data_IF_596400028467
#
_entry.id   IF_596400028467
#
_cell.length_a   1.000
_cell.length_b   1.000
_cell.length_c   1.000
_cell.angle_alpha   90.00
_cell.angle_beta   90.00
_cell.angle_gamma   90.00
#
_symmetry.space_group_name_H-M   'P 1'
#
loop_
_entity.id
_entity.type
_entity.pdbx_description
1 polymer ?
#
# COMPACT_ATOMS: atom_id res chain seq x y z
N UNK A 1 -18.55 -11.99 27.89
CA UNK A 1 -19.38 -12.46 26.39
C UNK A 1 -18.64 -12.47 25.41
N UNK A 2 -17.50 -13.49 25.16
CA UNK A 2 -16.76 -13.32 24.36
C UNK A 2 -16.65 -13.96 23.01
N UNK A 3 -16.83 -13.62 21.69
CA UNK A 3 -17.30 -14.18 20.58
C UNK A 3 -16.24 -14.55 19.64
N UNK A 4 -15.93 -15.97 19.45
CA UNK A 4 -15.57 -16.32 18.30
C UNK A 4 -14.24 -16.47 17.70
N UNK A 5 -12.94 -16.47 18.74
CA UNK A 5 -11.65 -17.02 18.17
C UNK A 5 -11.94 -18.82 18.25
N UNK A 6 -11.92 -19.73 17.00
CA UNK A 6 -11.99 -21.09 16.82
C UNK A 6 -10.24 -21.19 17.24
N UNK A 7 -9.73 -21.59 18.65
CA UNK A 7 -8.27 -21.56 18.71
C UNK A 7 -8.34 -23.50 18.48
N UNK A 8 -8.36 -23.72 16.85
CA UNK A 8 -7.78 -24.84 16.70
C UNK A 8 -7.09 -25.22 16.94
N UNK A 9 -6.46 -26.65 17.53
CA UNK A 9 -4.95 -26.92 17.26
C UNK A 9 -4.83 -27.55 15.98
N UNK A 10 -3.59 -28.05 15.93
CA UNK A 10 -3.32 -28.49 14.20
C UNK A 10 -3.74 -29.73 14.12
N UNK A 11 -4.51 -30.69 15.13
CA UNK A 11 -4.78 -31.76 14.63
C UNK A 11 -6.40 -31.49 14.31
N UNK A 12 -7.03 -30.49 14.97
CA UNK A 12 -8.24 -30.15 14.91
C UNK A 12 -8.46 -29.57 13.47
N UNK A 13 -8.14 -28.47 13.04
CA UNK A 13 -7.90 -28.04 11.63
C UNK A 13 -7.82 -29.51 10.56
N UNK A 14 -6.88 -29.98 10.91
CA UNK A 14 -6.69 -31.14 9.72
C UNK A 14 -7.95 -32.08 10.11
N UNK A 15 -8.41 -32.27 11.32
CA UNK A 15 -10.16 -33.09 11.38
C UNK A 15 -11.49 -31.69 10.33
N UNK A 16 -10.96 -30.68 10.46
CA UNK A 16 -12.34 -29.56 9.94
C UNK A 16 -12.29 -29.65 8.54
N UNK A 17 -10.56 -29.58 8.16
CA UNK A 17 -10.31 -29.40 6.90
C UNK A 17 -10.90 -31.25 6.14
N UNK A 18 -10.32 -31.96 6.74
CA UNK A 18 -11.02 -33.51 6.22
C UNK A 18 -12.62 -33.20 6.05
N UNK A 19 -13.23 -32.93 7.11
CA UNK A 19 -14.90 -33.34 7.10
C UNK A 19 -15.55 -32.05 6.18
N UNK A 20 -14.58 -31.12 5.83
CA UNK A 20 -14.72 -30.14 4.84
C UNK A 20 -14.68 -30.52 3.32
N UNK A 21 -13.65 -31.25 3.26
CA UNK A 21 -13.63 -32.25 1.64
C UNK A 21 -14.80 -33.14 1.86
N UNK A 22 -14.86 -33.92 2.61
CA UNK A 22 -15.75 -35.07 2.46
C UNK A 22 -17.42 -34.34 2.47
N UNK A 23 -17.74 -33.48 2.63
CA UNK A 23 -18.96 -32.41 2.55
C UNK A 23 -19.23 -31.83 0.90
N UNK A 24 -17.65 -31.64 0.25
CA UNK A 24 -17.59 -31.24 -0.97
C UNK A 24 -18.17 -32.62 -2.25
N UNK A 25 -18.31 -33.67 -1.39
CA UNK A 25 -18.32 -34.89 -2.54
C UNK A 25 -17.05 -35.22 -3.36
N UNK A 26 -15.73 -34.75 -2.64
CA UNK A 26 -14.34 -34.76 -3.51
C UNK A 26 -13.86 -36.34 -2.88
N UNK A 27 -14.50 -37.00 -2.32
CA UNK A 27 -14.24 -38.84 -1.91
C UNK A 27 -12.94 -39.45 -2.63
N UNK A 28 -13.18 -38.99 -4.18
CA UNK A 28 -12.12 -40.24 -5.00
C UNK A 28 -11.34 -39.39 -5.84
N UNK A 29 -11.38 -38.29 -5.11
CA UNK A 29 -10.51 -36.98 -6.53
C UNK A 29 -9.57 -36.65 -5.49
N UNK A 30 -9.21 -36.75 -4.19
CA UNK A 30 -7.58 -37.12 -3.39
C UNK A 30 -7.38 -38.43 -2.71
N UNK A 31 -6.53 -39.11 -3.54
CA UNK A 31 -5.55 -40.15 -2.97
C UNK A 31 -4.66 -39.16 -2.71
N UNK A 32 -4.72 -38.47 -1.15
CA UNK A 32 -3.37 -38.12 -0.77
C UNK A 32 -2.44 -39.00 -0.58
N UNK A 33 -1.36 -38.89 -1.38
CA UNK A 33 -0.03 -39.68 -1.76
C UNK A 33 0.49 -39.61 0.57
N UNK A 34 1.78 -40.11 0.38
CA UNK A 34 1.73 -40.29 1.76
C UNK A 34 2.38 -38.82 2.17
N UNK A 35 1.71 -38.59 3.66
CA UNK A 35 2.63 -37.06 3.67
C UNK A 35 3.99 -37.02 3.96
N UNK A 36 4.99 -38.07 3.59
CA UNK A 36 6.22 -37.90 3.12
C UNK A 36 6.43 -37.82 2.18
N UNK A 37 5.94 -37.82 1.09
CA UNK A 37 6.47 -38.12 -0.41
C UNK A 37 5.98 -36.57 -0.79
N UNK A 38 4.70 -35.92 0.03
CA UNK A 38 4.14 -34.48 -0.21
C UNK A 38 5.30 -33.40 0.86
N UNK A 39 6.41 -33.95 1.82
CA UNK A 39 7.27 -33.40 2.00
C UNK A 39 8.38 -33.30 1.43
N UNK A 40 8.56 -34.25 0.63
CA UNK A 40 9.91 -34.47 -0.33
C UNK A 40 9.53 -33.71 -1.37
N UNK A 41 8.34 -33.59 -1.62
CA UNK A 41 7.80 -32.64 -3.04
C UNK A 41 8.22 -31.39 -2.91
N UNK A 42 7.63 -30.43 -1.71
CA UNK A 42 7.70 -29.14 -1.10
C UNK A 42 9.60 -28.97 -0.60
N UNK A 43 9.87 -29.58 -0.09
CA UNK A 43 12.00 -29.40 0.26
C UNK A 43 12.22 -29.74 -1.17
N UNK A 44 11.81 -30.32 -2.02
CA UNK A 44 12.86 -30.49 -3.18
C UNK A 44 12.32 -29.23 -4.19
N UNK A 45 11.17 -28.87 -3.80
CA UNK A 45 11.13 -27.17 -4.69
C UNK A 45 11.68 -26.29 -4.29
N UNK A 46 11.92 -26.28 -2.83
CA UNK A 46 12.43 -24.79 -1.94
C UNK A 46 13.89 -24.91 -2.30
N UNK A 47 14.72 -26.42 -2.39
CA UNK A 47 15.84 -26.04 -2.98
C UNK A 47 16.10 -26.14 -4.21
N UNK A 48 15.09 -26.48 -5.49
CA UNK A 48 15.18 -26.19 -6.95
C UNK A 48 14.56 -24.95 -7.48
N UNK A 49 13.99 -24.24 -6.50
CA UNK A 49 14.24 -22.58 -6.98
C UNK A 49 15.60 -22.01 -7.01
N UNK A 50 16.09 -21.70 -8.32
CA UNK A 50 16.99 -20.76 -8.19
C UNK A 50 16.53 -19.65 -7.93
N UNK A 51 16.92 -19.10 -6.78
CA UNK A 51 17.10 -17.82 -6.01
C UNK A 51 16.81 -17.18 -7.10
N UNK A 52 15.84 -16.59 -7.45
CA UNK A 52 15.77 -15.19 -8.38
C UNK A 52 16.13 -14.12 -8.20
N UNK A 53 17.31 -13.42 -8.52
CA UNK A 53 17.56 -12.13 -7.92
C UNK A 53 16.51 -11.06 -7.73
N UNK A 54 15.94 -11.07 -5.94
CA UNK A 54 14.91 -10.43 -5.83
C UNK A 54 14.54 -9.62 -7.09
N UNK A 55 13.17 -9.13 -7.50
CA UNK A 55 12.98 -8.44 -8.52
C UNK A 55 13.41 -6.78 -8.08
N UNK A 56 14.20 -6.52 -8.57
CA UNK A 56 15.13 -4.95 -8.49
C UNK A 56 13.45 -3.83 -8.69
N UNK A 57 13.99 -3.22 -7.73
CA UNK A 57 12.24 -2.49 -7.03
C UNK A 57 11.65 -2.10 -8.45
N UNK A 58 10.23 -2.80 -9.08
CA UNK A 58 9.85 -2.48 -9.98
C UNK A 58 9.36 -1.06 -9.86
N UNK A 59 9.62 -0.24 -11.03
CA UNK A 59 9.49 1.20 -10.71
C UNK A 59 8.19 1.39 -10.60
N UNK A 60 7.76 2.04 -9.82
CA UNK A 60 6.73 2.63 -9.38
C UNK A 60 6.19 2.94 -10.34
N UNK A 61 4.75 2.25 -11.15
CA UNK A 61 3.91 3.10 -11.99
C UNK A 61 3.91 4.88 -11.47
N UNK A 62 3.69 5.59 -12.67
CA UNK A 62 3.60 6.90 -12.18
C UNK A 62 1.81 6.90 -11.58
N UNK A 63 1.07 6.73 -11.94
CA UNK A 63 -0.40 6.29 -11.47
C UNK A 63 -0.67 4.81 -11.61
N UNK A 64 -1.02 4.46 -10.59
CA UNK A 64 -1.56 3.17 -9.99
C UNK A 64 -2.57 3.15 -8.60
N UNK A 65 -3.18 2.16 -8.73
CA UNK A 65 -4.28 1.69 -7.44
C UNK A 65 -4.22 0.74 -6.85
N UNK A 66 -4.09 0.80 -5.35
CA UNK A 66 -3.97 -0.67 -4.24
C UNK A 66 -5.49 -0.75 -3.36
N UNK A 67 -5.74 -1.63 -2.74
CA UNK A 67 -6.76 -1.58 -1.61
C UNK A 67 -5.68 -1.27 -0.23
N UNK A 68 -6.25 -0.17 0.53
CA UNK A 68 -5.65 0.29 2.28
C UNK A 68 -6.98 0.04 2.80
N UNK A 69 -6.44 -0.27 4.09
CA UNK A 69 -7.37 0.46 5.37
C UNK A 69 -7.10 1.99 5.81
N UNK A 70 -8.26 2.89 5.77
CA UNK A 70 -7.96 4.35 5.83
C UNK A 70 -8.86 4.48 7.24
N UNK A 71 -8.62 5.00 8.14
CA UNK A 71 -9.00 5.64 9.44
C UNK A 71 -9.90 6.40 9.27
N UNK A 72 -10.95 6.65 9.72
CA UNK A 72 -11.98 8.07 9.62
C UNK A 72 -12.54 8.36 10.96
N UNK A 73 -12.32 9.38 11.53
CA UNK A 73 -12.06 9.77 12.97
C UNK A 73 -13.67 10.25 12.91
N UNK A 74 -14.54 10.29 13.96
CA UNK A 74 -15.88 10.79 14.03
C UNK A 74 -15.70 11.38 15.74
N UNK A 75 -16.77 12.04 15.90
CA UNK A 75 -16.68 12.56 17.72
C UNK A 75 -17.05 11.77 18.49
N UNK A 76 -17.94 10.43 17.85
CA UNK A 76 -18.66 9.25 18.99
C UNK A 76 -17.86 8.16 18.45
N UNK A 77 -16.39 7.39 17.65
CA UNK A 77 -16.12 6.24 17.04
C UNK A 77 -15.02 6.98 16.17
N UNK A 78 -14.08 6.01 16.19
CA UNK A 78 -12.93 5.94 14.80
C UNK A 78 -13.25 4.94 14.21
N UNK A 79 -14.11 4.66 12.91
CA UNK A 79 -14.04 3.29 12.38
C UNK A 79 -12.88 3.17 10.79
N UNK A 80 -12.76 2.05 10.47
CA UNK A 80 -11.33 1.84 9.99
C UNK A 80 -12.50 1.22 8.35
N UNK A 81 -12.26 1.31 7.11
CA UNK A 81 -12.80 0.86 6.05
C UNK A 81 -11.52 0.57 5.29
N UNK A 82 -11.89 -0.91 4.18
CA UNK A 82 -11.09 -0.81 3.11
C UNK A 82 -11.54 0.06 2.07
N UNK A 83 -10.58 0.92 1.30
CA UNK A 83 -11.10 2.01 -0.04
C UNK A 83 -10.01 1.74 -1.31
N UNK A 84 -10.10 1.88 -2.16
CA UNK A 84 -9.46 1.46 -3.41
C UNK A 84 -8.72 3.00 -3.22
N UNK A 85 -7.63 3.05 -3.29
CA UNK A 85 -6.80 4.31 -3.06
C UNK A 85 -5.67 4.45 -4.36
N UNK A 86 -5.49 5.74 -5.10
CA UNK A 86 -5.35 5.94 -5.92
C UNK A 86 -3.82 6.31 -5.63
N UNK A 87 -3.05 6.37 -6.28
CA UNK A 87 -1.65 6.95 -6.42
C UNK A 87 -1.21 7.42 -7.65
N UNK A 88 -0.11 8.60 -7.16
CA UNK A 88 0.96 9.36 -8.03
C UNK A 88 2.00 9.49 -7.52
N UNK A 89 2.97 8.99 -8.25
CA UNK A 89 4.39 9.14 -7.44
C UNK A 89 4.36 8.41 -6.20
N UNK A 90 3.72 7.42 -6.36
CA UNK A 90 3.72 6.67 -5.17
C UNK A 90 3.07 7.43 -3.52
N UNK A 91 2.42 8.78 -3.87
CA UNK A 91 1.61 9.10 -2.87
C UNK A 91 0.68 9.02 -3.12
N UNK A 92 -0.45 8.56 -1.84
CA UNK A 92 -1.86 8.22 -2.25
C UNK A 92 -2.96 9.82 -2.48
N UNK A 93 -3.06 10.34 -3.51
CA UNK A 93 -4.40 11.02 -4.08
C UNK A 93 -5.77 11.28 -4.10
N UNK A 94 -6.17 10.06 -3.92
CA UNK A 94 -7.62 9.86 -3.52
C UNK A 94 -8.11 8.40 -2.96
N UNK A 95 -9.12 8.53 -3.18
CA UNK A 95 -9.93 7.45 -2.52
C UNK A 95 -11.39 6.78 -2.85
N UNK A 96 -11.65 5.80 -3.17
CA UNK A 96 -12.86 5.64 -3.53
C UNK A 96 -14.21 6.16 -2.28
N UNK A 97 -15.19 6.61 -3.00
CA UNK A 97 -16.17 7.31 -2.22
C UNK A 97 -16.78 6.11 -1.27
N UNK A 98 -17.08 4.99 -1.63
CA UNK A 98 -17.57 4.12 -1.01
C UNK A 98 -16.39 2.62 -0.72
N UNK A 99 -16.69 2.48 0.72
CA UNK A 99 -15.81 1.24 0.97
C UNK A 99 -15.72 0.03 -0.36
N UNK A 100 -14.28 -0.50 -0.31
CA UNK A 100 -14.17 -1.57 -1.52
C UNK A 100 -15.16 -2.74 -1.12
N UNK A 101 -16.20 -2.93 -1.91
CA UNK A 101 -16.71 -4.03 -2.01
C UNK A 101 -15.56 -5.51 -2.21
N UNK A 102 -16.37 -6.39 -1.14
CA UNK A 102 -15.96 -7.81 -1.15
C UNK A 102 -16.66 -8.67 -2.44
N UNK A 103 -17.02 -8.33 -3.29
CA UNK A 103 -17.60 -8.69 -4.59
C UNK A 103 -17.25 -9.12 -5.23
N UNK A 104 -17.56 -10.14 -6.44
CA UNK A 104 -17.35 -10.31 -7.81
C UNK A 104 -18.66 -11.06 -8.59
N UNK A 105 -18.18 -11.04 -9.71
CA UNK A 105 -19.46 -11.21 -11.08
C UNK A 105 -18.96 -12.76 -11.54
N UNK A 106 -19.64 -13.45 -12.41
CA UNK A 106 -19.29 -14.70 -12.75
C UNK A 106 -18.77 -14.67 -14.50
N UNK A 107 -18.57 -13.17 -14.83
CA UNK A 107 -17.39 -12.73 -15.96
C UNK A 107 -16.02 -12.27 -15.50
N UNK A 108 -15.42 -11.98 -13.84
CA UNK A 108 -14.26 -11.68 -13.38
C UNK A 108 -13.67 -13.05 -13.51
N UNK A 109 -13.94 -14.05 -13.94
CA UNK A 109 -13.47 -16.09 -14.02
C UNK A 109 -13.54 -16.22 -12.73
N UNK A 110 -12.91 -17.61 -12.54
CA UNK A 110 -13.24 -18.94 -11.15
C UNK A 110 -12.40 -17.92 -10.21
N UNK A 111 -10.84 -17.07 -10.49
CA UNK A 111 -9.93 -16.52 -9.37
C UNK A 111 -10.56 -15.26 -8.63
N UNK A 112 -11.50 -14.59 -9.00
CA UNK A 112 -11.66 -13.59 -8.95
C UNK A 112 -12.11 -13.46 -7.17
N UNK A 113 -12.67 -14.02 -6.97
CA UNK A 113 -13.22 -14.02 -5.64
C UNK A 113 -11.62 -14.14 -4.51
N UNK A 114 -11.00 -14.74 -4.73
CA UNK A 114 -9.35 -15.12 -4.22
C UNK A 114 -8.67 -13.98 -4.30
N UNK A 115 -8.66 -13.55 -5.69
CA UNK A 115 -7.41 -12.50 -6.39
C UNK A 115 -8.55 -11.16 -5.06
N UNK A 116 -10.01 -10.96 -4.99
CA UNK A 116 -10.23 -10.20 -4.28
C UNK A 116 -9.64 -10.48 -2.62
N UNK A 117 -9.73 -11.43 -1.89
CA UNK A 117 -9.68 -11.76 -0.60
C UNK A 117 -8.15 -11.56 -0.43
N UNK A 118 -7.03 -11.65 -1.42
CA UNK A 118 -5.72 -11.49 -1.31
C UNK A 118 -5.38 -9.93 -1.24
N UNK A 119 -6.39 -9.23 -2.15
CA UNK A 119 -6.14 -7.72 -2.32
C UNK A 119 -6.45 -6.85 -0.91
N UNK A 120 -7.61 -7.90 -0.29
CA UNK A 120 -8.38 -7.03 1.50
C UNK A 120 -6.72 -7.68 2.31
N UNK A 121 -6.45 -8.84 2.43
CA UNK A 121 -5.58 -9.44 3.18
C UNK A 121 -4.04 -8.96 3.01
N UNK A 122 -3.97 -8.23 1.77
CA UNK A 122 -2.47 -6.90 1.79
C UNK A 122 -2.82 -6.10 2.35
N UNK A 123 -3.90 -5.17 2.21
CA UNK A 123 -5.05 -4.08 3.01
C UNK A 123 -4.29 -3.80 3.94
N UNK A 124 -4.52 -4.97 4.90
CA UNK A 124 -4.30 -5.15 6.72
C UNK A 124 -3.10 -5.47 6.80
N UNK A 125 -2.12 -5.40 6.21
CA UNK A 125 -0.78 -6.13 6.25
C UNK A 125 -0.20 -4.58 6.50
N UNK A 126 -0.74 -3.89 5.80
CA UNK A 126 -0.10 -2.45 5.44
C UNK A 126 -0.42 -1.23 6.63
N UNK A 127 0.57 -0.19 6.30
CA UNK A 127 0.27 0.76 7.22
C UNK A 127 -1.66 1.32 7.11
N UNK A 128 -2.06 1.64 8.31
CA UNK A 128 -3.27 2.24 8.29
C UNK A 128 -3.04 4.09 7.69
N UNK A 129 -3.58 4.42 6.58
CA UNK A 129 -3.83 5.42 6.19
C UNK A 129 -4.48 6.39 6.86
N UNK A 130 -4.70 7.54 6.93
CA UNK A 130 -5.83 8.41 7.88
C UNK A 130 -6.24 9.76 6.43
N UNK A 131 -7.12 9.97 6.73
CA UNK A 131 -7.79 11.28 5.93
C UNK A 131 -6.61 12.29 5.38
N UNK A 132 -5.99 12.81 6.72
CA UNK A 132 -4.43 13.58 6.71
C UNK A 132 -3.94 13.05 5.58
N UNK A 133 -3.46 11.84 5.16
CA UNK A 133 -2.50 11.49 4.10
C UNK A 133 -2.99 11.84 3.13
N UNK A 134 -3.69 12.50 2.39
CA UNK A 134 -4.67 12.51 1.36
C UNK A 134 -4.60 14.52 1.07
N UNK A 135 -4.13 15.06 2.27
CA UNK A 135 -4.31 16.37 2.39
C UNK A 135 -2.90 16.61 1.36
N UNK A 136 -3.18 17.66 0.83
CA UNK A 136 -2.60 18.84 0.04
C UNK A 136 -1.71 17.51 -0.96
N UNK A 137 -2.53 16.10 -1.25
CA UNK A 137 -1.52 15.26 -1.74
C UNK A 137 -1.74 15.28 -3.40
N UNK A 138 -2.09 16.22 -4.05
CA UNK A 138 -1.85 16.76 -5.90
C UNK A 138 -0.98 17.70 -5.63
N UNK A 139 -0.61 18.51 -4.53
CA UNK A 139 0.41 19.61 -4.18
C UNK A 139 1.76 18.62 -3.85
N UNK A 140 1.57 17.43 -3.18
CA UNK A 140 2.90 16.73 -2.77
C UNK A 140 3.27 15.88 -4.20
N UNK A 141 2.42 15.37 -5.13
CA UNK A 141 2.32 14.41 -6.15
C UNK A 141 3.35 15.54 -7.20
N UNK A 142 3.04 17.26 -7.54
CA UNK A 142 3.37 17.83 -7.98
C UNK A 142 4.79 18.46 -7.54
N UNK A 143 5.00 18.26 -6.22
CA UNK A 143 6.41 18.79 -5.88
C UNK A 143 7.68 17.35 -6.14
N UNK A 144 7.05 16.34 -5.59
CA UNK A 144 7.95 14.93 -5.98
C UNK A 144 8.11 15.18 -7.61
N UNK A 145 7.44 15.04 -8.26
CA UNK A 145 7.46 14.80 -9.47
C UNK A 145 8.39 15.66 -9.94
N UNK A 146 8.29 17.41 -9.53
CA UNK A 146 9.26 18.43 -9.62
C UNK A 146 10.79 17.77 -9.21
N UNK A 147 10.76 17.38 -8.09
CA UNK A 147 12.17 17.23 -7.59
C UNK A 147 12.82 16.29 -8.58
N UNK A 148 11.99 15.18 -8.76
CA UNK A 148 12.84 13.75 -9.56
C UNK A 148 13.24 14.16 -10.79
N UNK A 149 12.55 14.83 -11.28
CA UNK A 149 12.93 15.89 -12.81
C UNK A 149 14.23 16.50 -12.35
N UNK A 150 14.30 17.55 -11.20
CA UNK A 150 15.35 18.16 -10.61
C UNK A 150 16.17 17.53 -10.78
N UNK A 151 16.11 15.99 -10.09
CA UNK A 151 17.55 15.07 -10.01
C UNK A 151 17.86 14.42 -10.66
N UNK A 152 17.04 13.94 -11.74
CA UNK A 152 17.84 13.34 -12.77
C UNK A 152 18.04 14.20 -13.89
N UNK A 153 17.83 15.77 -14.21
CA UNK A 153 18.42 16.89 -14.68
C UNK A 153 19.86 17.11 -14.03
N UNK A 154 20.06 16.46 -12.98
CA UNK A 154 21.36 16.77 -12.26
C UNK A 154 22.70 15.30 -12.18
N UNK A 155 21.78 14.21 -12.89
CA UNK A 155 22.30 12.77 -12.58
C UNK A 155 22.68 11.97 -11.59
N UNK A 156 21.44 12.95 -10.99
CA UNK A 156 21.72 11.30 -10.16
C UNK A 156 20.76 10.22 -9.85
N UNK A 157 20.17 9.40 -9.19
CA UNK A 157 19.69 8.39 -8.99
C UNK A 157 18.50 8.73 -8.08
N UNK A 158 16.92 8.41 -8.76
CA UNK A 158 16.16 8.98 -8.00
C UNK A 158 15.60 7.19 -6.75
N UNK A 159 15.47 7.47 -5.86
CA UNK A 159 15.03 6.91 -4.50
C UNK A 159 13.71 7.67 -4.56
N UNK A 160 12.40 6.99 -5.07
CA UNK A 160 10.98 7.75 -4.48
C UNK A 160 11.02 7.24 -3.14
N UNK A 161 11.14 6.49 -2.30
CA UNK A 161 11.21 6.21 -0.95
C UNK A 161 11.23 7.18 -0.01
N UNK A 162 12.66 7.18 -0.48
CA UNK A 162 13.42 8.27 0.17
C UNK A 162 13.20 9.39 0.39
N UNK A 163 12.81 9.78 -0.79
CA UNK A 163 12.33 11.42 -1.70
C UNK A 163 11.09 11.84 -1.15
N UNK A 164 10.31 10.67 -1.21
CA UNK A 164 8.93 10.75 -0.82
C UNK A 164 8.85 11.38 1.26
N UNK A 165 10.00 10.40 1.91
CA UNK A 165 10.04 10.77 2.92
C UNK A 165 10.60 11.68 3.21
N UNK A 166 11.65 12.01 2.96
CA UNK A 166 12.71 14.03 3.16
C UNK A 166 11.05 14.57 2.64
N UNK A 167 10.67 14.77 2.13
CA UNK A 167 9.65 15.76 1.57
C UNK A 167 8.74 15.75 2.36
N UNK A 168 7.98 14.86 2.87
CA UNK A 168 7.41 14.82 4.06
C UNK A 168 7.77 15.20 5.61
N UNK A 169 9.06 15.20 5.65
CA UNK A 169 9.87 15.72 6.98
C UNK A 169 9.52 17.40 6.80
N UNK A 170 10.16 17.62 5.03
CA UNK A 170 10.78 19.11 5.39
C UNK A 170 9.43 19.80 5.49
N UNK A 171 7.84 19.32 4.76
CA UNK A 171 7.24 19.77 4.85
C UNK A 171 6.19 20.30 5.82
N UNK A 172 6.70 19.43 6.79
CA UNK A 172 6.39 19.96 8.54
C UNK A 172 7.07 20.65 9.07
N UNK A 173 8.44 20.74 8.32
CA UNK A 173 9.11 21.62 9.06
C UNK A 173 8.87 23.13 9.34
N UNK A 174 8.77 23.91 10.43
CA UNK A 174 8.67 25.18 10.39
C UNK A 174 9.68 26.51 9.72
N UNK A 175 9.32 26.92 8.93
CA UNK A 175 10.52 27.28 8.09
C UNK A 175 10.19 29.39 8.07
N UNK A 176 11.58 29.97 8.48
CA UNK A 176 11.67 31.01 8.73
C UNK A 176 10.93 32.07 7.46
N UNK A 177 11.55 31.93 6.26
CA UNK A 177 10.98 31.94 5.38
C UNK A 177 9.34 32.16 4.86
N UNK A 178 8.72 31.34 5.71
CA UNK A 178 7.56 31.14 5.83
C UNK A 178 6.88 32.10 7.00
N UNK A 179 7.54 32.68 7.75
CA UNK A 179 7.05 33.60 8.74
C UNK A 179 7.03 31.95 10.01
N UNK A 180 7.70 31.73 10.00
CA UNK A 180 7.64 30.06 11.04
C UNK A 180 6.04 29.71 10.59
N UNK A 181 5.63 29.34 9.63
CA UNK A 181 4.80 28.66 9.37
C UNK A 181 5.32 27.13 8.08
N UNK A 182 4.57 25.99 8.16
CA UNK A 182 5.05 24.96 7.69
C UNK A 182 4.95 25.08 6.21
N UNK A 183 5.64 24.61 5.04
CA UNK A 183 5.29 24.17 3.53
C UNK A 183 3.82 23.90 3.53
N UNK A 184 3.53 22.62 4.43
CA UNK A 184 2.46 21.88 4.31
C UNK A 184 1.21 22.90 4.66
N UNK A 185 1.25 24.09 5.54
CA UNK A 185 0.47 24.77 6.17
C UNK A 185 0.23 25.89 4.77
N UNK A 186 1.87 26.40 3.92
CA UNK A 186 1.24 27.51 3.10
C UNK A 186 0.44 26.72 1.82
N UNK A 187 0.99 25.95 1.37
CA UNK A 187 -0.01 25.21 -0.13
C UNK A 187 -1.19 25.06 0.76
N UNK A 188 -2.10 25.13 1.46
CA UNK A 188 -3.35 25.68 1.57
C UNK A 188 -3.89 26.43 0.49
N UNK A 189 -3.35 27.50 0.46
CA UNK A 189 -3.59 28.51 -1.04
C UNK A 189 -2.57 28.50 -2.48
N UNK A 190 -3.58 28.62 -3.38
CA UNK A 190 -2.88 28.94 -4.28
C UNK A 190 -1.72 29.16 -4.71
N UNK A 191 -1.26 30.79 -4.03
CA UNK A 191 0.41 31.36 -4.58
C UNK A 191 1.65 30.32 -3.04
N UNK A 192 0.86 29.75 -2.10
CA UNK A 192 1.73 29.44 -1.62
C UNK A 192 2.47 28.05 -1.93
N UNK A 193 1.56 27.10 -2.57
CA UNK A 193 2.28 26.58 -3.67
C UNK A 193 3.41 26.72 -4.46
N UNK A 194 2.99 28.16 -5.30
CA UNK A 194 4.26 29.04 -5.73
C UNK A 194 5.33 29.26 -5.23
N UNK A 195 5.21 29.31 -3.65
CA UNK A 195 5.95 30.33 -3.17
C UNK A 195 6.91 28.53 -2.37
N UNK A 196 6.56 28.01 -2.15
CA UNK A 196 6.77 26.30 -1.79
C UNK A 196 7.75 25.86 -3.18
N UNK A 197 6.87 25.56 -4.12
CA UNK A 197 8.07 25.54 -5.19
C UNK A 197 9.81 26.57 -5.95
N UNK A 198 9.27 27.65 -5.46
CA UNK A 198 10.27 28.80 -5.46
C UNK A 198 11.08 28.23 -4.86
N UNK A 199 10.95 27.95 -3.49
CA UNK A 199 12.23 28.05 -2.13
C UNK A 199 12.87 26.44 -2.38
N UNK A 200 12.82 25.32 -3.11
CA UNK A 200 12.74 24.22 -3.53
C UNK A 200 13.80 24.80 -5.02
N UNK A 201 13.26 25.51 -5.68
CA UNK A 201 13.54 25.52 -6.87
C UNK A 201 15.46 26.63 -6.75
N UNK A 202 15.61 27.50 -5.30
CA UNK A 202 16.53 27.93 -4.76
C UNK A 202 17.30 27.58 -3.92
N UNK A 203 16.77 26.46 -3.38
CA UNK A 203 18.11 25.09 -2.58
C UNK A 203 18.63 24.54 -3.52
N UNK A 204 18.33 24.31 -4.61
CA UNK A 204 18.92 23.76 -6.07
C UNK A 204 20.27 24.40 -6.30
N UNK A 205 20.04 25.93 -6.43
CA UNK A 205 21.10 26.83 -6.68
C UNK A 205 21.73 26.95 -5.93
N UNK A 206 21.96 26.69 -4.74
CA UNK A 206 22.77 26.80 -3.80
C UNK A 206 22.34 28.39 -3.07
N UNK A 207 21.28 29.04 -3.28
CA UNK A 207 20.82 30.00 -2.42
C UNK A 207 20.13 30.13 -1.14
N UNK A 208 20.41 29.68 -0.46
CA UNK A 208 20.20 29.71 1.20
C UNK A 208 20.51 31.36 1.20
N UNK A 209 19.27 32.23 2.05
CA UNK A 209 19.22 33.42 2.28
C UNK A 209 19.98 33.44 3.33
#
# INVERSE_FOLDING_TARGET
MDHGKLCLDKAERLTLLAGLLENFGLDEVVKLGRLQDWQEAIAARASASPELPAPGPRPTPASHWNCRVIEFPSDEETWFAIHEVYYEYGVPVAYSKSPAEAGWTDDDGPEAGLNRLDKFSEALKKPVLKCADFENARAKATLLNKLCQMIDQSGGEVDMTALSAWLNAWLNEPLPELNGATPAQAMYSEDGLRQVETLLERMRGGRCA
#
